data_IF_238291204334
#
_entry.id   IF_238291204334
#
_cell.length_a   1.000
_cell.length_b   1.000
_cell.length_c   1.000
_cell.angle_alpha   90.00
_cell.angle_beta   90.00
_cell.angle_gamma   90.00
#
_symmetry.space_group_name_H-M   'P 1'
#
loop_
_entity.id
_entity.type
_entity.pdbx_description
1 polymer ?
#
# COMPACT_ATOMS: atom_id res chain seq x y z
N UNK A 1 1.39 -14.05 13.65
CA UNK A 1 1.64 -12.54 13.47
C UNK A 1 2.75 -11.64 13.17
N UNK A 2 3.98 -12.39 13.51
CA UNK A 2 5.24 -11.86 13.43
C UNK A 2 5.82 -11.60 11.91
N UNK A 3 5.48 -12.65 11.19
CA UNK A 3 5.24 -12.62 9.88
C UNK A 3 4.54 -11.42 8.75
N UNK A 4 3.48 -11.48 9.12
CA UNK A 4 2.99 -10.47 8.94
C UNK A 4 3.25 -9.06 9.21
N UNK A 5 3.44 -8.67 10.38
CA UNK A 5 3.95 -7.32 10.33
C UNK A 5 5.01 -7.08 9.84
N UNK A 6 6.24 -8.01 9.59
CA UNK A 6 7.52 -8.02 9.32
C UNK A 6 7.47 -7.31 7.55
N UNK A 7 6.48 -8.98 7.20
CA UNK A 7 6.39 -7.87 5.71
C UNK A 7 5.51 -6.47 4.94
N UNK A 8 4.49 -6.25 5.86
CA UNK A 8 4.05 -5.12 6.06
C UNK A 8 4.71 -4.04 6.07
N UNK A 9 5.84 -4.15 6.91
CA UNK A 9 6.68 -2.85 7.52
C UNK A 9 7.99 -2.74 6.41
N UNK A 10 8.41 -3.95 6.01
CA UNK A 10 9.20 -3.97 4.83
C UNK A 10 8.65 -3.44 3.43
N UNK A 11 7.84 -3.78 3.12
CA UNK A 11 6.24 -2.78 1.86
C UNK A 11 6.29 -1.35 2.23
N UNK A 12 5.79 -0.92 3.89
CA UNK A 12 6.35 0.25 3.92
C UNK A 12 6.80 0.87 3.94
N UNK A 13 8.11 0.44 4.13
CA UNK A 13 9.93 0.80 4.01
C UNK A 13 9.71 1.13 2.54
N UNK A 14 10.18 0.04 1.71
CA UNK A 14 10.25 0.28 0.53
C UNK A 14 9.16 1.27 -0.54
N UNK A 15 8.11 1.65 0.01
CA UNK A 15 7.32 2.36 -0.85
C UNK A 15 7.21 3.47 -0.29
N UNK A 16 8.08 3.86 1.20
CA UNK A 16 8.22 5.23 1.67
C UNK A 16 10.02 6.00 1.21
N UNK A 17 10.45 4.58 0.51
CA UNK A 17 11.75 5.32 -0.21
C UNK A 17 11.57 5.18 -1.69
N UNK A 18 10.68 4.42 -2.46
CA UNK A 18 9.78 4.81 -3.60
C UNK A 18 9.23 6.25 -3.59
N UNK A 19 8.35 6.91 -2.82
CA UNK A 19 7.63 7.88 -2.94
C UNK A 19 8.53 9.32 -2.36
N UNK A 20 9.59 8.89 -1.74
CA UNK A 20 10.74 10.32 -1.26
C UNK A 20 11.44 10.26 -2.68
N UNK A 21 11.80 8.93 -3.21
CA UNK A 21 12.62 9.09 -4.76
C UNK A 21 11.64 9.81 -5.72
N UNK A 22 9.94 9.77 -5.65
CA UNK A 22 9.27 10.09 -6.97
C UNK A 22 9.17 11.50 -6.59
N UNK A 23 9.30 12.08 -5.72
CA UNK A 23 9.09 13.70 -5.03
C UNK A 23 10.43 14.13 -5.42
N UNK A 24 10.94 13.48 -5.02
CA UNK A 24 12.67 14.19 -5.25
C UNK A 24 13.01 14.50 -6.81
N UNK A 25 12.42 13.56 -7.62
CA UNK A 25 12.48 13.53 -9.37
C UNK A 25 11.74 14.27 -10.29
N UNK A 26 10.87 15.34 -9.49
CA UNK A 26 9.99 16.60 -10.15
C UNK A 26 8.69 16.04 -10.60
N UNK A 27 8.22 16.66 -11.52
CA UNK A 27 6.71 17.66 -11.93
C UNK A 27 6.07 15.96 -12.00
N UNK A 28 6.50 15.34 -13.52
CA UNK A 28 5.43 14.24 -13.95
C UNK A 28 5.79 13.03 -13.16
N UNK A 29 6.67 12.36 -12.70
CA UNK A 29 7.08 11.61 -11.36
C UNK A 29 6.83 11.61 -10.21
N UNK A 30 6.26 13.01 -9.88
CA UNK A 30 5.54 13.45 -8.52
C UNK A 30 4.12 13.20 -8.19
N UNK A 31 3.16 12.69 -9.87
CA UNK A 31 2.35 12.54 -9.54
C UNK A 31 2.18 10.86 -9.10
N UNK A 32 3.56 10.04 -9.61
CA UNK A 32 3.45 8.78 -9.33
C UNK A 32 3.95 8.64 -7.96
N UNK A 33 3.98 9.37 -6.79
CA UNK A 33 4.26 9.55 -5.71
C UNK A 33 3.06 9.84 -5.24
N UNK A 34 1.82 9.87 -5.43
CA UNK A 34 0.54 10.04 -4.83
C UNK A 34 -0.04 8.60 -4.55
N UNK A 35 0.25 7.67 -5.99
CA UNK A 35 -0.16 6.53 -6.16
C UNK A 35 0.28 5.39 -4.90
N UNK A 36 1.84 5.80 -4.61
CA UNK A 36 3.17 5.20 -4.02
C UNK A 36 2.49 5.53 -2.62
N UNK A 37 2.26 6.84 -2.41
CA UNK A 37 1.86 7.05 -1.06
C UNK A 37 0.16 6.36 -0.68
N UNK A 38 -0.75 6.33 -1.49
CA UNK A 38 -1.50 5.56 -1.03
C UNK A 38 -1.37 4.03 -0.56
N UNK A 39 -1.10 3.48 -1.65
CA UNK A 39 -0.44 2.26 -1.22
C UNK A 39 0.52 2.13 -0.08
N UNK A 40 0.84 2.87 0.06
CA UNK A 40 2.12 3.54 1.86
C UNK A 40 1.19 3.24 2.68
N UNK A 41 0.13 4.41 2.82
CA UNK A 41 -0.93 4.41 3.43
C UNK A 41 -1.98 3.14 3.87
N UNK A 42 -1.97 2.72 2.47
CA UNK A 42 -2.88 1.31 2.82
C UNK A 42 -2.07 -0.01 3.45
N UNK A 43 -0.49 -0.50 3.13
CA UNK A 43 -0.32 -1.35 3.84
C UNK A 43 0.48 -0.49 6.07
N UNK A 44 0.49 0.49 5.90
CA UNK A 44 0.39 1.15 7.11
C UNK A 44 -0.51 0.85 8.23
N UNK A 45 -1.95 1.35 7.88
CA UNK A 45 -3.08 0.99 8.36
C UNK A 45 -3.24 -1.02 8.69
N UNK A 46 -2.55 -1.64 7.37
CA UNK A 46 -2.65 -3.09 7.97
C UNK A 46 -1.46 -3.51 8.69
N UNK A 47 -0.53 -2.82 9.17
CA UNK A 47 0.23 -2.44 9.69
C UNK A 47 -0.09 -2.76 11.60
N UNK A 48 -0.68 -1.29 11.44
CA UNK A 48 -1.04 -0.77 12.59
C UNK A 48 -2.23 -1.43 12.90
N UNK A 49 -3.17 -2.20 12.09
CA UNK A 49 -4.24 -3.03 12.81
C UNK A 49 -3.47 -4.40 13.08
N UNK A 50 -2.33 -5.10 12.60
CA UNK A 50 -2.13 -6.24 12.61
C UNK A 50 -1.17 -6.19 14.54
N UNK A 51 -0.74 -4.59 14.68
CA UNK A 51 0.06 -4.76 15.52
C UNK A 51 -1.19 -4.51 16.68
N UNK A 52 -1.77 -3.96 16.56
CA UNK A 52 -3.09 -3.94 17.71
C UNK A 52 -3.49 -5.31 17.85
N UNK A 53 -4.15 -5.96 17.41
CA UNK A 53 -4.53 -7.15 17.34
C UNK A 53 -3.46 -8.15 18.13
N UNK A 54 -2.17 -8.06 18.01
CA UNK A 54 -0.99 -8.78 18.24
C UNK A 54 -0.93 -8.23 19.54
N UNK A 55 -0.92 -7.13 19.81
CA UNK A 55 -1.20 -6.59 21.83
C UNK A 55 -1.79 -6.73 21.99
N UNK A 56 -3.53 -7.24 21.83
CA UNK A 56 -4.42 -7.51 22.05
C UNK A 56 -4.65 -9.15 22.37
N UNK A 57 -3.57 -9.79 22.30
CA UNK A 57 -3.71 -11.10 22.34
C UNK A 57 -4.53 -12.09 21.26
N UNK A 58 -4.99 -11.66 20.26
CA UNK A 58 -6.11 -12.03 19.42
C UNK A 58 -5.20 -12.43 18.25
N UNK A 59 -5.21 -13.81 18.37
CA UNK A 59 -4.27 -14.76 17.72
C UNK A 59 -5.32 -15.70 16.88
N UNK A 60 -6.54 -15.61 15.80
CA UNK A 60 -7.38 -16.18 15.36
C UNK A 60 -6.98 -16.45 14.21
N UNK A 61 -6.86 -17.56 13.85
CA UNK A 61 -6.77 -18.21 12.37
C UNK A 61 -6.98 -17.42 11.39
N UNK A 62 -8.63 -16.98 11.88
CA UNK A 62 -9.50 -16.42 10.41
C UNK A 62 -8.56 -14.83 10.40
N UNK A 63 -7.95 -13.94 11.77
CA UNK A 63 -7.45 -12.86 11.17
C UNK A 63 -6.44 -12.66 10.78
N UNK A 64 -5.79 -13.84 10.76
CA UNK A 64 -4.38 -14.38 10.13
C UNK A 64 -4.45 -14.25 8.63
N UNK A 65 -5.39 -15.01 8.54
CA UNK A 65 -5.90 -15.21 7.03
C UNK A 65 -6.48 -13.74 5.98
N UNK A 66 -7.12 -13.24 6.84
CA UNK A 66 -7.95 -12.04 6.60
C UNK A 66 -6.90 -10.75 5.95
N UNK A 67 -6.13 -11.14 7.25
CA UNK A 67 -4.57 -9.81 6.93
C UNK A 67 -3.91 -10.06 5.82
N UNK A 68 -3.36 -11.93 5.35
CA UNK A 68 -2.92 -12.20 3.99
C UNK A 68 -3.68 -11.81 3.14
N UNK A 69 -5.07 -11.86 2.85
CA UNK A 69 -5.48 -11.66 1.83
C UNK A 69 -5.85 -9.92 1.59
N UNK A 70 -5.94 -9.11 2.52
CA UNK A 70 -5.86 -7.58 2.32
C UNK A 70 -4.35 -7.37 2.08
N UNK A 71 -3.47 -8.04 2.22
CA UNK A 71 -1.60 -8.09 1.76
C UNK A 71 -1.90 -8.17 0.09
N UNK A 72 -2.84 -8.99 -0.12
CA UNK A 72 -2.65 -9.48 -1.83
C UNK A 72 -3.88 -8.47 -2.48
N UNK A 73 -4.82 -8.03 -1.75
CA UNK A 73 -5.49 -7.06 -2.91
C UNK A 73 -4.67 -6.40 -3.73
N UNK A 74 -3.87 -5.63 -3.37
CA UNK A 74 -3.16 -5.06 -4.39
C UNK A 74 -2.62 -5.35 -5.60
N UNK A 75 -2.28 -6.49 -4.95
CA UNK A 75 -1.58 -7.42 -6.16
C UNK A 75 -2.42 -7.98 -7.09
N UNK A 76 -3.72 -8.38 -6.42
CA UNK A 76 -4.56 -9.04 -6.90
C UNK A 76 -5.11 -7.86 -8.44
N UNK A 77 -5.55 -6.83 -7.75
CA UNK A 77 -5.82 -5.79 -8.58
C UNK A 77 -5.63 -5.50 -9.92
N UNK A 78 -3.93 -5.49 -9.52
CA UNK A 78 -2.91 -5.42 -10.92
C UNK A 78 -2.77 -6.19 -11.92
N UNK A 79 -3.21 -7.37 -11.28
CA UNK A 79 -3.02 -8.49 -12.16
C UNK A 79 -4.36 -9.01 -13.03
N UNK A 80 -5.75 -8.47 -12.71
CA UNK A 80 -6.98 -8.98 -12.90
C UNK A 80 -7.32 -7.28 -13.77
N UNK A 81 -6.74 -6.26 -13.87
CA UNK A 81 -7.24 -4.90 -14.63
C UNK A 81 -5.69 -3.91 -14.48
N UNK A 82 -4.94 -4.14 -14.76
CA UNK A 82 -3.58 -3.18 -15.05
C UNK A 82 -4.05 -1.98 -15.07
N UNK A 83 -4.30 -1.71 -16.17
CA UNK A 83 -5.14 -0.61 -16.95
C UNK A 83 -6.29 0.31 -15.41
N UNK A 84 -7.44 -0.27 -15.21
CA UNK A 84 -8.31 -0.21 -14.56
C UNK A 84 -7.29 0.75 -13.26
N UNK A 85 -6.06 -0.58 -12.57
CA UNK A 85 -5.49 -0.24 -11.13
C UNK A 85 -4.42 1.29 -11.54
N UNK A 86 -4.35 1.32 -12.61
CA UNK A 86 -3.27 2.48 -13.05
C UNK A 86 -4.17 3.79 -13.09
N UNK A 87 -5.30 3.44 -13.31
CA UNK A 87 -6.47 4.88 -13.55
C UNK A 87 -7.08 5.31 -12.22
N UNK A 88 -7.39 3.95 -11.58
CA UNK A 88 -7.96 4.28 -10.00
C UNK A 88 -6.24 4.67 -9.15
N UNK A 89 -5.09 4.74 -9.24
CA UNK A 89 -4.21 5.27 -9.05
C UNK A 89 -3.76 6.62 -8.98
N UNK A 90 -4.29 6.90 -10.75
CA UNK A 90 -4.41 7.93 -11.07
C UNK A 90 -5.38 8.97 -11.20
N UNK A 91 -6.18 8.34 -10.73
CA UNK A 91 -7.74 9.18 -10.83
C UNK A 91 -7.91 10.53 -9.73
N UNK A 92 -7.25 10.91 -9.17
CA UNK A 92 -6.87 11.96 -8.64
C UNK A 92 -6.00 13.08 -8.92
N UNK A 93 -5.45 12.82 -10.27
CA UNK A 93 -4.68 13.70 -10.53
C UNK A 93 -4.98 14.26 -12.11
N UNK A 94 -5.77 15.12 -11.80
CA UNK A 94 -6.13 16.00 -13.01
C UNK A 94 -5.22 17.04 -13.31
N UNK A 95 -4.61 16.26 -14.70
CA UNK A 95 -3.39 16.77 -14.96
C UNK A 95 -4.23 17.99 -15.67
N UNK A 96 -4.19 19.43 -15.00
CA UNK A 96 -4.57 20.59 -15.53
C UNK A 96 -3.35 20.75 -16.37
N UNK A 97 -3.68 20.82 -18.06
CA UNK A 97 -3.07 20.92 -18.87
C UNK A 97 -3.42 22.14 -19.75
N UNK A 98 -2.87 23.21 -19.14
CA UNK A 98 -2.98 24.50 -19.91
C UNK A 98 -2.12 24.81 -20.66
#
# INVERSE_FOLDING_TARGET
MKAIKRTTLVLCIVLAVISLFLIATGTLTAVLSVSSGILFTYYLIIYLVSTALSKRGIANKKAITLLWSFILVPILALIIDFEASINFLLQGVHLDMK
#
